data_IF_789824696108
#
_entry.id   IF_789824696108
#
_cell.length_a   1.000
_cell.length_b   1.000
_cell.length_c   1.000
_cell.angle_alpha   90.00
_cell.angle_beta   90.00
_cell.angle_gamma   90.00
#
_symmetry.space_group_name_H-M   'P 1'
#
loop_
_entity.id
_entity.type
_entity.pdbx_description
1 polymer ?
#
# COMPACT_ATOMS: atom_id res chain seq x y z
N UNK A 1 -14.39 35.15 4.38
CA UNK A 1 -13.24 35.04 3.43
C UNK A 1 -12.52 34.49 4.23
N UNK A 2 -12.54 33.51 5.38
CA UNK A 2 -10.96 33.46 5.88
C UNK A 2 -10.08 32.88 5.49
N UNK A 3 -10.00 32.36 4.41
CA UNK A 3 -9.20 31.25 2.98
C UNK A 3 -8.19 32.12 2.54
N UNK A 4 -9.04 33.34 2.58
CA UNK A 4 -7.70 34.28 1.94
C UNK A 4 -6.90 35.04 2.51
N UNK A 5 -7.15 34.92 4.25
CA UNK A 5 -5.85 35.28 5.09
C UNK A 5 -4.97 34.43 5.32
N UNK A 6 -5.14 33.44 4.86
CA UNK A 6 -4.32 31.81 4.88
C UNK A 6 -3.49 32.28 3.20
N UNK A 7 -3.43 33.35 2.33
CA UNK A 7 -2.89 32.94 1.02
C UNK A 7 -1.19 33.18 1.53
N UNK A 8 -0.53 31.83 0.78
CA UNK A 8 0.82 32.06 0.92
C UNK A 8 1.24 33.70 0.49
N UNK A 9 2.23 34.45 0.88
CA UNK A 9 2.66 35.91 0.34
C UNK A 9 3.38 35.95 -1.11
N UNK A 10 3.63 34.37 -1.58
CA UNK A 10 4.53 34.34 -2.74
C UNK A 10 3.12 34.08 -4.21
N UNK A 11 2.12 33.84 -3.53
CA UNK A 11 0.76 33.77 -4.97
C UNK A 11 0.74 35.03 -4.73
N UNK A 12 -0.46 35.75 -6.28
CA UNK A 12 -0.95 36.36 -5.96
C UNK A 12 -2.68 35.89 -6.02
N UNK A 13 -3.41 36.68 -5.48
CA UNK A 13 -4.97 36.66 -5.07
C UNK A 13 -5.82 35.85 -6.35
N UNK A 14 -5.51 36.05 -7.63
CA UNK A 14 -5.93 35.54 -8.42
C UNK A 14 -4.93 33.79 -8.99
N UNK A 15 -3.95 33.87 -8.17
CA UNK A 15 -3.70 32.24 -8.44
C UNK A 15 -4.00 31.52 -7.42
N UNK A 16 -3.97 32.16 -6.15
CA UNK A 16 -4.18 31.49 -4.97
C UNK A 16 -6.08 30.50 -5.09
N UNK A 17 -6.64 31.85 -6.11
CA UNK A 17 -8.02 31.56 -6.15
C UNK A 17 -8.09 30.54 -7.48
N UNK A 18 -7.43 30.35 -8.38
CA UNK A 18 -7.17 28.93 -9.17
C UNK A 18 -6.92 28.08 -8.64
N UNK A 19 -5.79 27.78 -7.29
CA UNK A 19 -5.28 26.88 -6.41
C UNK A 19 -7.06 26.07 -5.91
N UNK A 20 -7.35 27.04 -5.27
CA UNK A 20 -8.76 26.84 -4.61
C UNK A 20 -9.76 25.85 -5.41
N UNK A 21 -9.91 26.50 -6.64
CA UNK A 21 -10.69 25.67 -7.27
C UNK A 21 -10.36 25.03 -8.06
N UNK A 22 -9.15 24.33 -8.04
CA UNK A 22 -8.83 22.80 -8.89
C UNK A 22 -8.83 22.02 -7.50
N UNK A 23 -8.54 22.36 -6.00
CA UNK A 23 -8.82 21.09 -5.10
C UNK A 23 -10.31 21.01 -4.45
N UNK A 24 -10.68 22.13 -5.19
CA UNK A 24 -12.18 21.48 -4.49
C UNK A 24 -13.57 22.07 -5.73
N UNK A 25 -12.99 20.82 -6.82
CA UNK A 25 -14.26 20.78 -7.85
C UNK A 25 -15.17 21.03 -7.66
N UNK A 26 -15.93 21.80 -8.23
CA UNK A 26 -17.51 21.59 -8.42
C UNK A 26 -17.99 20.21 -8.91
N UNK A 27 -18.99 19.61 -8.14
CA UNK A 27 -19.17 18.48 -9.61
C UNK A 27 -19.96 18.82 -10.53
N UNK A 28 -20.30 17.96 -11.62
CA UNK A 28 -20.62 18.25 -12.55
C UNK A 28 -22.41 18.53 -13.28
N UNK A 29 -22.42 19.81 -12.12
CA UNK A 29 -24.04 20.27 -12.28
C UNK A 29 -23.64 21.66 -13.14
N UNK A 30 -23.50 21.34 -14.41
CA UNK A 30 -23.86 22.35 -15.95
C UNK A 30 -24.78 22.85 -16.01
N UNK A 31 -24.82 24.54 -15.32
CA UNK A 31 -25.71 25.63 -15.55
C UNK A 31 -25.39 26.34 -14.35
N UNK A 32 -24.77 27.45 -14.92
CA UNK A 32 -24.81 29.53 -14.37
C UNK A 32 -24.48 29.74 -13.36
N UNK A 33 -23.54 30.58 -13.58
CA UNK A 33 -23.00 31.17 -12.64
C UNK A 33 -21.84 30.57 -11.79
N UNK A 34 -20.74 29.78 -12.08
CA UNK A 34 -19.97 28.97 -11.89
C UNK A 34 -19.27 29.97 -10.62
N UNK A 35 -19.30 31.26 -10.84
CA UNK A 35 -17.95 32.13 -9.64
C UNK A 35 -18.79 32.54 -8.49
N UNK A 36 -20.27 32.20 -8.02
CA UNK A 36 -20.96 32.01 -7.38
C UNK A 36 -20.97 30.90 -6.32
N UNK A 37 -21.31 29.85 -7.14
CA UNK A 37 -21.31 28.60 -6.08
C UNK A 37 -19.82 27.63 -5.81
N UNK A 38 -18.95 28.23 -6.09
CA UNK A 38 -17.62 27.99 -5.48
C UNK A 38 -17.31 28.60 -4.04
N UNK A 39 -17.71 30.06 -4.13
CA UNK A 39 -17.20 30.77 -3.13
C UNK A 39 -18.47 30.42 -1.99
N UNK A 40 -19.96 30.15 -2.45
CA UNK A 40 -20.87 29.82 -1.31
C UNK A 40 -20.30 28.44 -0.50
N UNK A 41 -19.90 27.38 -1.47
CA UNK A 41 -19.41 26.09 -1.06
C UNK A 41 -18.01 26.32 -0.25
N UNK A 42 -17.21 26.79 -0.60
CA UNK A 42 -16.10 27.31 0.28
C UNK A 42 -16.31 27.81 1.60
N UNK A 43 -17.67 28.62 1.68
CA UNK A 43 -17.59 29.34 3.10
C UNK A 43 -18.74 28.40 3.83
N UNK A 44 -19.13 27.01 3.23
CA UNK A 44 -20.12 26.35 3.97
C UNK A 44 -19.13 24.98 4.31
N UNK A 45 -17.84 25.23 3.86
CA UNK A 45 -16.68 24.60 3.99
C UNK A 45 -16.12 25.10 5.59
N UNK A 46 -15.88 25.93 5.11
CA UNK A 46 -14.76 27.10 6.41
C UNK A 46 -16.14 27.25 7.58
N UNK A 47 -17.06 26.99 7.55
CA UNK A 47 -18.37 26.92 8.99
C UNK A 47 -18.23 25.34 9.12
N UNK A 48 -18.15 24.14 8.52
CA UNK A 48 -18.30 23.62 8.71
C UNK A 48 -16.33 22.65 9.97
N UNK A 49 -15.84 23.51 8.55
CA UNK A 49 -14.45 23.05 9.65
C UNK A 49 -14.83 23.38 11.12
N UNK A 50 -15.45 25.02 11.62
CA UNK A 50 -15.68 25.93 12.56
C UNK A 50 -16.18 25.12 13.62
N UNK A 51 -17.10 24.00 12.97
CA UNK A 51 -18.24 23.78 14.14
C UNK A 51 -17.41 22.67 14.26
N UNK A 52 -16.24 22.07 13.21
CA UNK A 52 -15.65 20.53 13.54
C UNK A 52 -14.90 20.95 14.53
N UNK A 53 -13.36 21.82 14.70
CA UNK A 53 -12.97 22.79 15.69
C UNK A 53 -13.57 22.58 17.05
N UNK A 54 -14.58 23.11 16.96
CA UNK A 54 -15.31 23.54 18.21
C UNK A 54 -15.58 22.44 18.82
N UNK A 55 -16.23 21.32 17.83
CA UNK A 55 -16.17 19.81 18.81
C UNK A 55 -15.50 18.99 19.14
N UNK A 56 -14.35 19.07 18.08
CA UNK A 56 -13.14 18.47 18.79
C UNK A 56 -12.22 19.32 19.99
N UNK A 57 -12.64 20.57 20.33
CA UNK A 57 -12.65 21.07 21.22
C UNK A 57 -12.93 21.03 22.63
N UNK A 58 -14.29 20.39 22.28
CA UNK A 58 -15.60 19.83 23.42
C UNK A 58 -14.69 18.74 24.14
N UNK A 59 -14.82 17.91 22.91
CA UNK A 59 -14.20 16.30 22.99
C UNK A 59 -13.12 16.30 23.70
N UNK A 60 -12.18 16.96 23.45
CA UNK A 60 -10.68 17.25 24.20
C UNK A 60 -11.08 17.42 25.70
N UNK A 61 -11.37 18.18 25.55
CA UNK A 61 -11.64 19.26 27.19
C UNK A 61 -12.30 17.88 28.05
N UNK A 62 -13.73 16.87 27.58
CA UNK A 62 -14.10 16.27 28.17
C UNK A 62 -13.24 14.87 28.98
N UNK A 63 -12.75 14.54 27.59
CA UNK A 63 -11.11 13.57 28.00
C UNK A 63 -10.67 14.02 29.00
N UNK A 64 -9.79 15.11 29.09
CA UNK A 64 -9.37 15.87 30.23
C UNK A 64 -9.93 15.75 31.62
N UNK A 65 -11.34 16.15 31.38
CA UNK A 65 -11.71 15.90 32.57
C UNK A 65 -11.80 14.48 33.48
N UNK A 66 -12.60 13.18 32.36
CA UNK A 66 -12.46 12.52 32.84
C UNK A 66 -10.95 11.50 33.36
N UNK A 67 -9.80 12.09 32.77
CA UNK A 67 -8.52 11.55 33.25
C UNK A 67 -8.53 12.37 34.46
N UNK A 68 -8.72 13.96 35.19
CA UNK A 68 -8.44 13.89 36.05
C UNK A 68 -9.81 13.72 37.26
N UNK A 69 -10.48 12.98 36.95
CA UNK A 69 -11.95 12.28 37.30
C UNK A 69 -11.63 11.00 38.04
N UNK A 70 -9.93 10.74 37.41
CA UNK A 70 -9.93 8.81 37.85
C UNK A 70 -8.95 9.43 39.13
N UNK A 71 -9.71 8.92 39.70
CA UNK A 71 -8.94 9.06 41.16
C UNK A 71 -7.74 8.19 40.78
N UNK A 72 -6.40 8.86 41.20
CA UNK A 72 -5.31 8.13 41.48
C UNK A 72 -5.20 7.07 42.90
N UNK A 73 -5.57 5.62 42.45
CA UNK A 73 -5.41 4.67 43.94
C UNK A 73 -4.16 4.75 44.24
N UNK A 74 -4.26 5.26 44.81
CA UNK A 74 -2.28 5.30 45.97
C UNK A 74 -1.73 3.72 46.39
N UNK A 75 -1.45 3.25 45.13
CA UNK A 75 -0.86 1.90 45.46
C UNK A 75 0.59 2.07 46.12
N UNK A 76 0.56 2.67 47.02
CA UNK A 76 1.97 2.87 47.57
C UNK A 76 2.41 1.37 48.48
N UNK A 77 3.96 0.61 47.30
CA UNK A 77 4.54 -0.47 47.62
C UNK A 77 5.63 -0.63 47.58
N UNK A 78 6.28 -0.83 48.83
CA UNK A 78 7.66 -0.32 48.43
C UNK A 78 8.73 -1.50 47.75
N UNK A 79 9.40 -1.11 47.05
CA UNK A 79 11.20 -1.53 47.77
C UNK A 79 12.25 -0.78 46.62
N UNK A 80 13.03 -0.74 47.17
CA UNK A 80 14.60 -1.19 48.11
C UNK A 80 15.43 -1.26 46.86
N UNK A 81 16.41 -0.14 46.75
CA UNK A 81 18.20 -0.43 46.90
C UNK A 81 18.43 -1.45 46.73
N UNK A 82 19.32 -1.58 45.23
CA UNK A 82 20.85 -2.21 46.01
C UNK A 82 21.53 -2.16 44.59
N UNK A 83 22.98 -1.13 44.87
CA UNK A 83 24.06 -1.48 44.84
C UNK A 83 24.80 -1.43 43.03
N UNK A 84 25.35 -0.41 43.01
CA UNK A 84 26.53 -0.06 41.90
C UNK A 84 27.42 -1.44 42.07
N UNK A 85 28.82 -1.79 40.95
CA UNK A 85 29.65 -2.31 40.78
C UNK A 85 30.26 -2.09 39.79
N UNK A 86 31.33 -1.34 39.28
CA UNK A 86 32.65 -1.04 38.70
C UNK A 86 33.29 -2.15 38.03
N UNK A 87 33.07 -2.50 36.96
CA UNK A 87 34.38 -3.39 36.73
C UNK A 87 35.05 -3.01 35.43
N UNK A 88 36.41 -2.77 35.10
CA UNK A 88 37.20 -2.28 34.62
C UNK A 88 37.91 -3.17 33.56
N UNK A 89 38.84 -2.93 32.99
CA UNK A 89 39.67 -4.04 31.87
C UNK A 89 39.20 -4.73 30.82
N UNK A 90 39.15 -4.57 29.40
CA UNK A 90 40.80 -4.73 29.23
C UNK A 90 41.14 -4.41 27.39
N UNK A 91 41.58 -3.62 27.04
CA UNK A 91 41.58 -3.32 25.05
C UNK A 91 42.59 -4.84 24.90
N UNK A 92 41.94 -5.51 23.86
CA UNK A 92 41.92 -5.86 22.68
C UNK A 92 42.70 -5.22 21.20
N UNK A 93 43.53 -5.24 20.86
CA UNK A 93 43.84 -4.79 19.26
C UNK A 93 44.19 -5.96 18.41
N UNK A 94 43.24 -5.80 17.30
CA UNK A 94 43.16 -6.58 15.96
C UNK A 94 42.95 -6.62 15.23
N UNK A 95 44.10 -6.33 14.07
CA UNK A 95 44.52 -6.15 12.99
C UNK A 95 43.37 -6.03 11.47
N UNK A 96 43.06 -5.04 10.70
CA UNK A 96 42.10 -4.94 9.71
C UNK A 96 42.53 -6.12 8.67
N UNK A 97 41.42 -6.98 8.48
CA UNK A 97 41.89 -7.56 7.38
C UNK A 97 41.03 -7.03 6.02
N UNK A 98 41.95 -7.73 4.89
CA UNK A 98 41.89 -6.71 3.35
C UNK A 98 40.34 -7.78 2.93
N UNK A 99 39.09 -6.81 2.95
CA UNK A 99 38.34 -7.27 2.00
C UNK A 99 38.28 -7.54 0.06
N UNK A 100 38.34 -8.27 -0.39
CA UNK A 100 38.16 -8.46 -2.07
C UNK A 100 37.43 -7.71 -2.03
N UNK A 101 37.86 -6.48 -3.43
CA UNK A 101 37.00 -5.80 -4.62
C UNK A 101 36.03 -7.17 -5.19
N UNK A 102 34.71 -6.62 -4.77
CA UNK A 102 33.04 -7.00 -5.31
C UNK A 102 33.02 -5.95 -6.45
N UNK A 103 33.42 -6.91 -7.56
CA UNK A 103 32.84 -6.41 -8.99
C UNK A 103 31.04 -6.28 -9.07
N UNK A 104 31.15 -4.27 -8.80
CA UNK A 104 30.14 -3.83 -9.31
C UNK A 104 29.50 -4.19 -10.27
N UNK A 105 28.52 -4.32 -11.26
CA UNK A 105 28.17 -4.74 -12.36
C UNK A 105 27.58 -3.16 -12.23
N UNK A 106 28.00 -2.10 -12.73
CA UNK A 106 27.29 -0.65 -13.69
C UNK A 106 26.22 -0.97 -14.61
N UNK A 107 24.96 -0.95 -13.94
CA UNK A 107 24.03 -1.48 -14.92
C UNK A 107 23.71 0.34 -14.93
N UNK A 108 23.75 0.54 -16.43
CA UNK A 108 23.34 1.65 -16.92
C UNK A 108 21.93 1.70 -16.87
N UNK A 109 21.49 2.43 -15.75
CA UNK A 109 20.02 3.40 -15.27
C UNK A 109 20.02 3.81 -16.11
N UNK A 110 20.55 5.18 -16.51
CA UNK A 110 20.09 6.21 -17.21
C UNK A 110 19.98 5.76 -18.94
N UNK A 111 20.25 4.99 -19.55
CA UNK A 111 19.97 4.65 -20.22
C UNK A 111 17.70 3.57 -20.34
N UNK A 112 17.84 3.06 -19.21
CA UNK A 112 16.56 2.95 -19.17
C UNK A 112 15.90 3.49 -18.94
N UNK A 113 15.76 4.78 -18.39
CA UNK A 113 15.15 5.52 -17.85
C UNK A 113 14.39 6.80 -18.68
N UNK A 114 16.06 7.19 -19.64
CA UNK A 114 15.80 8.32 -20.76
C UNK A 114 15.05 7.39 -21.87
N UNK A 115 14.69 6.80 -22.02
CA UNK A 115 13.84 6.19 -23.11
C UNK A 115 13.81 6.95 -24.28
N UNK A 116 14.18 6.60 -25.41
CA UNK A 116 14.38 7.72 -26.71
C UNK A 116 13.03 7.31 -26.95
N UNK A 117 11.99 7.25 -26.51
CA UNK A 117 10.75 7.32 -27.59
C UNK A 117 9.93 8.88 -28.61
N UNK A 118 10.21 8.40 -29.28
CA UNK A 118 10.29 9.78 -30.48
C UNK A 118 8.73 10.28 -30.66
N UNK A 119 7.90 9.32 -29.68
CA UNK A 119 6.65 10.33 -29.98
C UNK A 119 6.06 11.14 -28.73
N UNK A 120 5.78 12.21 -29.19
CA UNK A 120 5.65 13.14 -28.04
C UNK A 120 4.89 13.86 -27.21
N UNK A 121 4.42 12.92 -26.18
CA UNK A 121 3.84 13.53 -25.08
C UNK A 121 4.89 13.78 -24.07
N UNK A 122 4.10 14.14 -22.64
CA UNK A 122 4.95 15.10 -21.65
C UNK A 122 5.01 14.01 -20.38
N UNK A 123 5.23 13.10 -20.52
CA UNK A 123 5.66 11.89 -19.80
C UNK A 123 7.32 12.30 -19.01
N UNK A 124 7.82 13.40 -19.41
CA UNK A 124 9.00 13.49 -19.08
C UNK A 124 9.32 14.18 -17.68
N UNK A 125 8.10 14.82 -17.20
CA UNK A 125 8.50 15.22 -15.89
C UNK A 125 9.09 14.19 -14.22
N UNK A 126 8.04 13.18 -14.91
CA UNK A 126 8.22 12.21 -13.83
C UNK A 126 9.53 11.36 -13.70
N UNK A 127 9.97 10.88 -14.71
CA UNK A 127 11.38 9.94 -14.73
C UNK A 127 12.67 11.24 -14.13
N UNK A 128 12.49 12.34 -14.72
CA UNK A 128 13.74 13.28 -14.26
C UNK A 128 13.79 13.35 -12.94
N UNK A 129 12.34 13.92 -12.43
CA UNK A 129 12.32 13.63 -10.92
C UNK A 129 13.12 12.66 -10.17
N UNK A 130 12.83 11.24 -10.63
CA UNK A 130 13.09 10.50 -9.67
C UNK A 130 14.27 10.16 -10.04
N UNK A 131 15.36 10.19 -10.72
CA UNK A 131 16.69 10.51 -11.05
C UNK A 131 17.37 11.65 -10.42
N UNK A 132 16.62 12.57 -10.15
CA UNK A 132 17.21 13.54 -9.64
C UNK A 132 16.55 13.42 -7.85
N UNK A 133 16.29 12.86 -7.51
CA UNK A 133 15.71 12.43 -6.03
C UNK A 133 16.30 11.43 -5.60
N UNK A 134 17.06 10.49 -6.24
CA UNK A 134 17.82 8.91 -6.41
C UNK A 134 19.08 9.81 -6.42
N UNK A 135 19.58 10.73 -7.13
CA UNK A 135 20.39 11.10 -7.17
C UNK A 135 21.73 12.11 -5.82
N UNK A 136 20.17 12.53 -5.55
CA UNK A 136 20.21 13.04 -4.16
C UNK A 136 20.26 12.50 -2.85
N UNK A 137 19.84 11.22 -2.81
CA UNK A 137 19.75 10.08 -1.85
C UNK A 137 21.39 9.77 -1.85
N UNK A 138 21.61 9.55 -2.88
CA UNK A 138 23.37 8.37 -2.96
C UNK A 138 24.19 9.44 -2.54
N UNK A 139 23.81 10.67 -2.84
CA UNK A 139 24.60 11.76 -2.44
C UNK A 139 24.46 12.08 -0.74
N UNK A 140 23.44 12.08 -0.46
CA UNK A 140 23.28 11.79 0.93
C UNK A 140 23.86 10.79 2.02
N UNK A 141 23.63 9.64 1.31
CA UNK A 141 23.95 8.40 1.53
C UNK A 141 25.49 8.14 1.76
N UNK A 142 26.12 8.19 0.82
CA UNK A 142 27.73 8.60 0.85
C UNK A 142 28.05 9.69 1.71
N UNK A 143 28.04 10.75 2.13
CA UNK A 143 27.83 12.02 2.94
C UNK A 143 27.80 11.29 4.13
N UNK A 144 26.91 10.50 3.80
CA UNK A 144 26.62 9.93 6.07
C UNK A 144 27.32 8.80 6.31
N UNK A 145 27.88 7.93 5.30
CA UNK A 145 28.25 7.09 5.54
C UNK A 145 30.31 7.64 5.67
N UNK A 146 30.22 8.26 5.16
CA UNK A 146 31.38 9.03 5.13
C UNK A 146 31.84 9.87 6.04
N UNK A 147 30.80 10.65 6.71
CA UNK A 147 30.85 11.21 7.58
C UNK A 147 29.70 11.71 8.65
N UNK A 148 29.64 10.59 9.74
CA UNK A 148 28.66 10.20 10.67
C UNK A 148 27.63 10.95 11.47
N UNK A 149 28.43 12.29 11.08
CA UNK A 149 28.08 13.38 12.52
C UNK A 149 27.43 14.74 12.07
N UNK A 150 27.45 14.92 10.34
CA UNK A 150 27.41 16.31 9.55
C UNK A 150 26.02 16.31 9.18
N UNK A 151 25.44 15.68 8.65
CA UNK A 151 23.58 15.19 8.24
C UNK A 151 23.08 15.58 9.24
N UNK A 152 22.09 16.32 8.88
CA UNK A 152 20.69 16.21 10.00
C UNK A 152 19.65 15.03 9.15
N UNK A 153 19.43 14.34 10.02
CA UNK A 153 18.69 12.93 10.21
C UNK A 153 17.38 13.35 9.51
N UNK A 154 16.76 14.51 9.72
CA UNK A 154 15.21 15.39 9.08
C UNK A 154 15.41 15.16 7.45
N UNK A 155 16.83 15.84 6.92
CA UNK A 155 17.18 15.92 5.93
C UNK A 155 16.99 14.92 5.50
N UNK A 156 17.82 14.01 5.72
CA UNK A 156 18.21 12.73 5.36
C UNK A 156 16.58 12.01 5.04
N UNK A 157 15.41 11.89 5.89
CA UNK A 157 14.16 11.64 6.10
C UNK A 157 13.50 12.01 5.01
N UNK A 158 13.66 13.59 4.84
CA UNK A 158 13.11 14.32 3.51
C UNK A 158 13.06 13.72 2.19
N UNK A 159 14.60 13.39 2.09
CA UNK A 159 15.13 13.49 0.70
C UNK A 159 14.67 11.84 0.16
N UNK A 160 15.07 11.14 1.15
CA UNK A 160 14.33 8.99 1.03
C UNK A 160 12.93 9.55 1.02
N UNK A 161 11.93 10.38 1.72
CA UNK A 161 10.71 10.15 1.13
C UNK A 161 10.47 10.52 -0.41
N UNK A 162 11.07 11.61 -0.89
CA UNK A 162 11.26 12.29 -2.20
C UNK A 162 11.26 11.18 -2.87
N UNK A 163 12.35 10.21 -2.73
CA UNK A 163 12.85 8.78 -3.77
C UNK A 163 11.83 8.29 -3.72
N UNK A 164 10.90 8.04 -2.60
CA UNK A 164 10.14 7.12 -2.43
C UNK A 164 8.75 7.14 -3.38
N UNK A 165 8.61 8.60 -2.97
CA UNK A 165 7.24 9.06 -3.63
C UNK A 165 7.69 9.45 -5.37
N UNK A 166 8.71 9.47 -5.72
CA UNK A 166 9.03 9.98 -7.06
C UNK A 166 8.70 8.35 -7.80
N UNK A 167 9.36 7.38 -7.02
CA UNK A 167 9.37 5.82 -7.39
C UNK A 167 7.52 5.19 -7.61
N UNK A 168 7.13 5.63 -6.73
CA UNK A 168 5.66 5.30 -6.25
C UNK A 168 4.68 5.86 -7.67
N UNK A 169 5.01 7.55 -7.92
CA UNK A 169 4.52 7.93 -9.14
C UNK A 169 4.69 7.47 -10.36
N UNK A 170 5.96 7.30 -10.54
CA UNK A 170 6.25 6.56 -12.00
C UNK A 170 5.86 4.91 -12.38
N UNK A 171 5.38 4.65 -10.89
CA UNK A 171 5.20 2.75 -10.55
C UNK A 171 3.96 3.30 -10.99
N UNK A 172 2.63 4.16 -10.21
CA UNK A 172 0.91 4.34 -10.39
C UNK A 172 0.81 4.96 -12.17
N UNK A 173 1.58 5.27 -12.62
CA UNK A 173 1.87 6.35 -14.66
C UNK A 173 1.89 4.79 -14.93
N UNK A 174 3.01 3.31 -14.74
CA UNK A 174 2.94 2.39 -15.54
C UNK A 174 1.80 1.14 -14.75
N UNK A 175 1.08 1.37 -14.16
CA UNK A 175 -0.10 0.47 -13.63
C UNK A 175 -1.27 1.45 -13.93
N UNK A 176 -1.59 1.94 -14.29
CA UNK A 176 -2.77 2.65 -15.04
C UNK A 176 -3.20 2.11 -16.38
N UNK A 177 -4.21 1.66 -16.13
CA UNK A 177 -4.93 1.03 -17.30
C UNK A 177 -4.58 1.45 -18.82
N UNK A 178 -3.91 0.69 -19.69
CA UNK A 178 -4.16 1.15 -20.84
C UNK A 178 -2.88 2.04 -21.17
N UNK A 179 -1.67 1.78 -20.44
CA UNK A 179 -0.16 2.58 -20.21
C UNK A 179 0.87 1.31 -20.17
N UNK A 180 0.25 0.19 -20.59
CA UNK A 180 1.41 -0.87 -20.92
C UNK A 180 2.25 -0.24 -21.99
N UNK A 181 3.47 -0.02 -22.33
CA UNK A 181 4.17 -0.15 -23.52
C UNK A 181 5.04 -1.09 -23.43
N UNK A 182 5.34 -1.63 -24.51
CA UNK A 182 6.48 -2.61 -24.49
C UNK A 182 8.03 -2.59 -23.78
N UNK A 183 8.19 -1.38 -23.44
CA UNK A 183 9.47 -0.85 -22.61
C UNK A 183 8.57 -0.88 -21.00
N UNK A 184 7.45 -1.36 -20.50
CA UNK A 184 6.78 -1.18 -19.23
C UNK A 184 7.90 -2.55 -18.55
N UNK A 185 7.99 -3.40 -19.19
CA UNK A 185 8.58 -4.52 -18.11
C UNK A 185 10.09 -3.88 -17.71
N UNK A 186 10.92 -3.22 -18.79
CA UNK A 186 12.03 -3.31 -18.47
C UNK A 186 12.74 -1.70 -17.35
N UNK A 187 11.11 -1.09 -17.79
CA UNK A 187 11.11 -0.09 -16.32
C UNK A 187 10.85 -0.57 -15.38
N UNK A 188 9.36 -1.95 -15.28
CA UNK A 188 9.37 -2.14 -13.87
C UNK A 188 10.61 -2.67 -12.95
N UNK A 189 11.64 -4.01 -14.11
CA UNK A 189 12.87 -4.39 -13.61
C UNK A 189 13.47 -3.16 -13.27
N UNK A 190 13.63 -1.92 -13.41
CA UNK A 190 14.26 -1.06 -12.72
C UNK A 190 13.44 -0.27 -11.79
N UNK A 191 12.67 -0.64 -11.44
CA UNK A 191 11.89 -0.15 -10.07
C UNK A 191 11.74 -1.30 -9.36
N UNK A 192 12.25 -2.66 -9.83
CA UNK A 192 12.55 -3.75 -8.71
C UNK A 192 13.66 -3.52 -7.60
N UNK A 193 15.11 -3.09 -8.66
CA UNK A 193 16.40 -3.03 -8.50
C UNK A 193 16.46 -1.91 -7.55
N UNK A 194 15.44 -0.42 -7.81
CA UNK A 194 15.98 0.47 -6.73
C UNK A 194 15.14 0.35 -5.77
N UNK A 195 14.07 0.08 -5.97
CA UNK A 195 13.39 -0.46 -4.38
C UNK A 195 14.45 -1.15 -3.36
N UNK A 196 14.72 -2.40 -4.04
CA UNK A 196 15.34 -3.29 -3.49
C UNK A 196 16.81 -2.53 -2.74
N UNK A 197 17.81 -2.00 -3.77
CA UNK A 197 18.77 -0.86 -3.44
C UNK A 197 18.02 0.05 -2.13
N UNK A 198 17.49 0.48 -2.15
CA UNK A 198 16.71 1.63 -1.59
C UNK A 198 16.80 1.11 0.04
N UNK A 199 16.13 -0.75 0.00
CA UNK A 199 15.68 -1.31 0.93
C UNK A 199 17.37 -1.29 1.93
N UNK A 200 17.95 -2.14 0.76
CA UNK A 200 19.49 -2.21 1.40
C UNK A 200 20.46 -1.57 1.89
N UNK A 201 20.32 -0.38 1.20
CA UNK A 201 21.05 1.17 1.56
C UNK A 201 20.56 1.66 2.57
N UNK A 202 19.37 2.09 2.40
CA UNK A 202 19.04 3.04 3.71
C UNK A 202 18.36 2.18 5.33
N UNK A 203 17.76 1.25 4.99
CA UNK A 203 17.81 0.61 6.28
C UNK A 203 18.78 0.46 7.28
N UNK A 204 20.14 -0.29 6.92
CA UNK A 204 21.24 0.13 8.04
C UNK A 204 21.71 1.35 8.26
N UNK A 205 21.67 2.34 7.33
CA UNK A 205 21.48 3.80 7.50
C UNK A 205 20.74 4.58 8.81
N UNK A 206 19.68 3.94 8.60
CA UNK A 206 18.61 4.49 9.93
C UNK A 206 18.34 3.80 11.06
N UNK A 207 19.08 2.38 10.71
CA UNK A 207 19.39 1.30 12.44
C UNK A 207 20.21 1.88 12.98
N UNK A 208 21.74 2.42 12.46
CA UNK A 208 22.62 2.43 13.28
C UNK A 208 22.70 3.89 13.83
N UNK A 209 21.69 4.77 13.83
CA UNK A 209 22.16 6.36 14.15
C UNK A 209 21.76 6.42 15.63
N UNK A 210 21.21 5.07 16.12
CA UNK A 210 20.73 4.52 17.54
C UNK A 210 21.85 4.98 18.63
N UNK A 211 23.60 4.72 18.19
CA UNK A 211 24.39 4.11 18.70
C UNK A 211 24.92 5.46 19.72
N UNK A 212 25.06 6.49 20.18
CA UNK A 212 25.53 7.01 21.39
C UNK A 212 24.86 8.40 21.89
N UNK A 213 23.61 8.56 21.27
CA UNK A 213 22.87 9.82 21.74
C UNK A 213 22.00 9.38 22.98
N UNK A 214 22.65 10.13 24.39
CA UNK A 214 22.14 10.10 25.60
C UNK A 214 20.61 9.89 25.56
N UNK A 215 19.97 8.87 26.15
CA UNK A 215 18.38 8.82 25.98
C UNK A 215 17.75 9.80 26.82
N UNK A 216 17.35 10.84 25.79
CA UNK A 216 16.57 12.37 25.57
C UNK A 216 15.41 11.59 25.32
N UNK A 217 14.55 11.90 26.87
CA UNK A 217 13.05 11.88 27.35
C UNK A 217 11.89 12.14 26.43
N UNK A 218 12.39 12.06 24.80
CA UNK A 218 11.31 12.35 23.78
C UNK A 218 11.09 11.50 23.14
N UNK A 219 10.31 10.22 23.14
CA UNK A 219 10.33 9.42 22.11
C UNK A 219 9.88 9.92 20.98
N UNK A 220 11.08 10.62 19.86
CA UNK A 220 11.00 10.31 18.47
C UNK A 220 10.26 9.75 17.50
N UNK A 221 9.47 9.64 17.04
CA UNK A 221 8.80 9.01 16.21
C UNK A 221 9.48 8.13 15.41
N UNK A 222 9.74 6.60 15.42
CA UNK A 222 10.83 6.09 15.22
C UNK A 222 10.92 6.05 13.50
N UNK A 223 11.96 7.39 12.77
CA UNK A 223 12.24 7.47 11.39
C UNK A 223 11.62 6.34 10.49
N UNK A 224 12.59 4.98 11.12
CA UNK A 224 12.25 3.75 10.29
C UNK A 224 10.46 3.61 9.74
N UNK A 225 9.95 3.80 10.89
CA UNK A 225 8.47 4.05 10.86
C UNK A 225 7.64 4.58 9.70
N UNK A 226 7.79 5.78 9.71
CA UNK A 226 7.82 6.34 8.98
C UNK A 226 7.97 6.13 7.41
N UNK A 227 9.43 5.70 7.26
CA UNK A 227 10.06 5.38 5.84
C UNK A 227 9.11 3.82 5.46
N UNK A 228 9.29 3.18 6.26
CA UNK A 228 8.50 1.69 5.74
C UNK A 228 6.86 1.95 5.73
N UNK A 229 6.10 2.69 6.46
CA UNK A 229 4.84 3.34 6.43
C UNK A 229 4.73 3.80 4.91
N UNK A 230 5.33 5.00 4.42
CA UNK A 230 5.54 5.66 3.31
C UNK A 230 5.81 4.39 2.22
N UNK A 231 6.74 3.83 1.79
CA UNK A 231 6.97 2.55 1.07
C UNK A 231 5.51 1.95 1.11
N UNK A 232 4.99 1.68 1.88
CA UNK A 232 3.98 0.53 2.14
C UNK A 232 2.81 1.32 1.23
N UNK A 233 2.23 2.70 1.58
CA UNK A 233 1.78 3.58 1.02
C UNK A 233 2.07 3.56 -0.51
N UNK A 234 2.91 4.06 -1.08
CA UNK A 234 3.42 4.83 -2.13
C UNK A 234 3.59 3.88 -3.23
N UNK A 235 3.99 2.66 -2.49
CA UNK A 235 4.65 1.60 -3.78
C UNK A 235 3.89 0.41 -3.35
N UNK A 236 4.00 -0.30 -2.45
CA UNK A 236 3.58 -1.47 -2.36
C UNK A 236 1.95 -1.46 -2.16
N UNK A 237 1.39 -0.64 -1.57
CA UNK A 237 -0.43 -0.88 -1.69
C UNK A 237 -0.77 -0.34 -2.96
N UNK A 238 -0.43 0.52 -3.79
CA UNK A 238 -0.56 1.00 -5.28
C UNK A 238 -0.58 -0.81 -5.87
N UNK A 239 0.70 -1.26 -5.83
CA UNK A 239 0.80 -2.46 -6.67
C UNK A 239 -0.14 -3.32 -6.18
N UNK A 240 -0.70 -3.74 -5.22
CA UNK A 240 -1.37 -4.73 -4.73
C UNK A 240 -2.99 -4.06 -5.09
N UNK A 241 -3.39 -3.28 -5.46
CA UNK A 241 -4.72 -2.84 -5.32
C UNK A 241 -4.63 -2.70 -7.42
N UNK A 242 -3.36 -3.02 -8.19
CA UNK A 242 -3.56 -2.70 -9.49
C UNK A 242 -3.82 -4.48 -10.04
N UNK A 243 -3.41 -5.34 -9.19
CA UNK A 243 -3.63 -6.65 -10.12
C UNK A 243 -4.91 -6.80 -10.78
N UNK A 244 -6.24 -6.21 -9.88
CA UNK A 244 -7.53 -6.18 -10.83
C UNK A 244 -7.11 -5.46 -11.80
N UNK A 245 -7.58 -4.53 -12.06
CA UNK A 245 -7.77 -3.71 -13.40
C UNK A 245 -6.23 -4.44 -13.98
N UNK A 246 -5.10 -4.63 -13.81
CA UNK A 246 -4.52 -5.66 -15.04
C UNK A 246 -4.93 -6.90 -15.26
N UNK A 247 -5.30 -7.61 -14.36
CA UNK A 247 -5.59 -8.80 -14.64
C UNK A 247 -6.82 -9.04 -15.86
N UNK A 248 -7.67 -7.76 -15.71
CA UNK A 248 -9.21 -7.51 -16.24
C UNK A 248 -8.21 -7.15 -17.59
N UNK A 249 -7.58 -6.17 -17.88
CA UNK A 249 -7.48 -5.93 -19.01
C UNK A 249 -6.40 -6.64 -19.78
N UNK A 250 -5.40 -7.49 -19.49
CA UNK A 250 -4.79 -8.66 -20.09
C UNK A 250 -5.41 -9.76 -20.53
N UNK A 251 -6.66 -10.06 -19.89
CA UNK A 251 -7.99 -11.06 -19.93
C UNK A 251 -8.23 -10.94 -20.85
N UNK A 252 -9.19 -9.57 -20.97
CA UNK A 252 -10.12 -8.71 -21.89
C UNK A 252 -9.08 -8.84 -23.77
N UNK A 253 -7.90 -8.02 -23.21
CA UNK A 253 -6.67 -7.96 -24.43
C UNK A 253 -6.54 -9.62 -25.20
N UNK A 254 -6.42 -10.55 -24.49
CA UNK A 254 -6.12 -11.77 -24.88
C UNK A 254 -7.43 -12.68 -25.96
N UNK A 255 -8.11 -12.34 -24.66
CA UNK A 255 -9.55 -13.75 -25.31
C UNK A 255 -10.69 -12.41 -26.12
N UNK A 256 -10.54 -11.51 -26.08
CA UNK A 256 -11.87 -10.52 -26.97
C UNK A 256 -12.13 -11.16 -28.09
N UNK A 257 -13.13 -11.14 -28.34
CA UNK A 257 -13.53 -12.10 -30.02
C UNK A 257 -12.61 -10.96 -30.80
N UNK A 258 -11.97 -11.28 -31.54
CA UNK A 258 -11.22 -10.91 -32.59
C UNK A 258 -12.39 -10.36 -33.90
N UNK A 259 -12.93 -9.30 -33.94
CA UNK A 259 -14.49 -8.67 -34.98
C UNK A 259 -13.60 -8.98 -35.81
N UNK A 260 -14.45 -9.46 -37.30
CA UNK A 260 -13.63 -10.53 -38.42
C UNK A 260 -13.84 -8.89 -39.50
N UNK A 261 -13.70 -8.09 -39.06
CA UNK A 261 -14.11 -6.77 -39.59
C UNK A 261 -12.76 -5.56 -39.96
N UNK A 262 -12.00 -6.25 -39.35
CA UNK A 262 -10.41 -5.45 -39.46
C UNK A 262 -9.12 -6.51 -39.79
N UNK A 263 -9.63 -7.16 -41.31
CA UNK A 263 -8.61 -8.32 -41.59
C UNK A 263 -7.18 -7.72 -42.24
N UNK A 264 -7.00 -6.19 -42.42
CA UNK A 264 -5.81 -5.50 -43.26
C UNK A 264 -5.08 -5.04 -42.46
N UNK A 265 -5.21 -4.53 -41.07
CA UNK A 265 -4.25 -3.60 -40.06
C UNK A 265 -3.18 -4.43 -39.39
N UNK A 266 -3.33 -6.13 -38.85
CA UNK A 266 -2.55 -6.89 -38.08
C UNK A 266 -1.33 -7.16 -38.10
N UNK A 267 -0.61 -6.14 -38.81
CA UNK A 267 0.86 -6.51 -39.06
C UNK A 267 2.23 -5.71 -37.96
N UNK A 268 0.79 -4.95 -36.63
CA UNK A 268 2.21 -4.42 -35.95
C UNK A 268 1.34 -4.42 -34.24
N UNK A 269 0.62 -5.57 -34.21
CA UNK A 269 -0.36 -5.78 -32.61
C UNK A 269 0.84 -6.93 -32.18
N UNK A 270 1.69 -5.75 -31.82
CA UNK A 270 3.01 -6.69 -30.25
C UNK A 270 2.02 -6.81 -29.51
N UNK A 271 2.01 -8.35 -29.27
CA UNK A 271 1.41 -8.93 -28.39
C UNK A 271 1.92 -8.06 -26.52
N UNK A 272 0.49 -7.27 -25.96
CA UNK A 272 0.80 -6.44 -25.06
C UNK A 272 1.62 -7.60 -24.05
N UNK A 273 2.97 -7.04 -23.39
CA UNK A 273 3.62 -7.83 -22.58
C UNK A 273 2.80 -7.61 -21.09
N UNK A 274 2.63 -8.99 -20.56
CA UNK A 274 2.60 -9.46 -19.57
C UNK A 274 3.33 -8.92 -18.55
N UNK A 275 2.59 -7.54 -18.01
CA UNK A 275 3.58 -7.01 -16.91
C UNK A 275 3.50 -7.68 -14.93
N UNK A 276 2.08 -8.23 -15.37
CA UNK A 276 1.98 -8.69 -13.73
C UNK A 276 2.73 -9.65 -13.06
N UNK A 277 3.63 -10.14 -13.54
CA UNK A 277 4.77 -11.01 -13.05
C UNK A 277 5.42 -10.34 -12.59
N UNK A 278 6.08 -9.17 -13.49
CA UNK A 278 7.31 -7.92 -13.32
C UNK A 278 6.86 -6.93 -12.31
N UNK A 279 5.24 -6.79 -11.86
CA UNK A 279 4.84 -6.29 -11.24
C UNK A 279 4.72 -7.11 -9.30
N UNK A 280 4.62 -8.15 -9.34
CA UNK A 280 4.32 -9.35 -8.36
C UNK A 280 6.30 -9.37 -7.99
N UNK A 281 7.12 -9.42 -8.55
CA UNK A 281 8.71 -9.80 -8.19
C UNK A 281 8.93 -8.19 -6.90
N UNK A 282 8.66 -6.89 -7.66
CA UNK A 282 8.80 -5.90 -6.46
C UNK A 282 8.26 -6.18 -5.43
N UNK A 283 7.04 -6.97 -5.21
CA UNK A 283 6.21 -6.90 -3.74
C UNK A 283 7.33 -8.18 -3.08
N UNK A 284 7.42 -9.55 -3.82
CA UNK A 284 7.95 -10.77 -3.22
C UNK A 284 9.95 -10.31 -2.74
N UNK A 285 10.35 -9.73 -3.89
CA UNK A 285 11.74 -8.85 -3.44
C UNK A 285 11.91 -8.42 -2.61
N UNK A 286 10.80 -6.90 -2.22
CA UNK A 286 10.72 -6.11 -0.77
C UNK A 286 10.73 -6.97 0.21
N UNK A 287 9.38 -8.10 0.16
CA UNK A 287 8.91 -8.55 1.47
C UNK A 287 10.16 -9.57 1.75
N UNK A 288 10.98 -10.24 1.02
CA UNK A 288 12.21 -10.75 1.45
C UNK A 288 13.31 -10.55 1.87
N UNK A 289 13.53 -8.86 1.72
CA UNK A 289 14.81 -7.76 2.09
C UNK A 289 13.80 -7.14 3.36
N UNK A 290 12.70 -7.27 3.81
CA UNK A 290 12.23 -6.96 4.99
C UNK A 290 12.13 -7.77 5.97
N UNK A 291 11.92 -9.34 5.75
CA UNK A 291 12.24 -10.44 6.32
C UNK A 291 13.60 -10.97 6.92
N UNK A 292 14.57 -10.44 5.50
CA UNK A 292 15.82 -10.55 6.24
C UNK A 292 16.65 -9.51 7.13
N UNK A 293 16.03 -8.34 7.12
CA UNK A 293 15.96 -7.51 7.94
C UNK A 293 15.55 -7.75 9.34
N UNK A 294 14.34 -8.17 9.71
CA UNK A 294 13.55 -8.74 10.67
C UNK A 294 14.68 -9.60 11.41
N UNK A 295 15.57 -10.60 10.69
CA UNK A 295 15.60 -11.53 11.52
C UNK A 295 17.42 -10.76 11.59
N UNK A 296 18.25 -9.81 10.97
CA UNK A 296 19.13 -9.72 11.61
C UNK A 296 19.58 -8.07 12.15
N UNK A 297 17.78 -7.82 12.48
CA UNK A 297 17.90 -6.18 13.22
C UNK A 297 17.69 -6.49 14.76
N UNK A 298 17.53 -5.31 15.10
CA UNK A 298 16.95 -4.41 16.67
C UNK A 298 15.89 -5.42 16.81
N UNK A 299 15.22 -5.34 17.99
CA UNK A 299 13.90 -6.09 18.31
C UNK A 299 12.71 -4.79 17.47
N UNK A 300 12.94 -3.40 17.84
CA UNK A 300 12.72 -2.18 17.55
C UNK A 300 12.73 -2.14 15.99
N UNK A 301 13.51 -2.72 15.38
CA UNK A 301 13.37 -2.69 13.94
C UNK A 301 12.67 -3.59 13.55
N UNK A 302 13.13 -4.87 13.97
CA UNK A 302 12.06 -6.09 13.84
C UNK A 302 10.27 -5.35 14.17
N UNK A 303 9.74 -4.88 14.89
CA UNK A 303 8.83 -3.95 15.36
C UNK A 303 7.65 -3.48 14.27
N UNK A 304 8.85 -2.40 13.85
CA UNK A 304 8.70 -1.74 12.68
C UNK A 304 8.39 -2.32 11.36
N UNK A 305 8.90 -3.07 11.18
CA UNK A 305 8.97 -3.98 9.77
C UNK A 305 7.59 -5.04 10.07
N UNK A 306 7.32 -5.27 11.25
CA UNK A 306 6.34 -6.36 11.45
C UNK A 306 4.93 -5.08 11.14
N UNK A 307 5.24 -4.36 11.98
CA UNK A 307 3.80 -3.27 11.50
C UNK A 307 3.47 -3.10 10.28
N UNK A 308 4.55 -2.54 9.47
CA UNK A 308 4.33 -2.61 8.12
C UNK A 308 3.98 -3.56 7.08
N UNK A 309 4.42 -4.70 7.34
CA UNK A 309 3.31 -6.32 7.55
C UNK A 309 2.28 -6.12 7.47
N UNK A 310 2.03 -5.54 8.75
CA UNK A 310 0.51 -6.07 8.74
C UNK A 310 -0.08 -5.05 7.95
N UNK A 311 0.34 -3.69 8.12
CA UNK A 311 -0.48 -2.81 7.10
C UNK A 311 -0.75 -3.18 5.81
N UNK A 312 -0.18 -4.22 5.01
CA UNK A 312 0.01 -4.72 3.55
C UNK A 312 -0.81 -6.16 4.21
N UNK A 313 -0.54 -6.74 5.01
CA UNK A 313 -1.69 -7.80 5.16
C UNK A 313 -3.52 -7.44 5.11
N UNK A 314 -3.87 -5.94 5.77
CA UNK A 314 -4.91 -5.70 5.79
C UNK A 314 -5.42 -4.97 4.45
N UNK A 315 -4.49 -4.65 3.99
CA UNK A 315 -4.78 -3.89 2.62
C UNK A 315 -4.96 -4.95 1.39
N UNK A 316 -4.33 -6.17 1.32
CA UNK A 316 -4.41 -7.08 0.65
C UNK A 316 -5.91 -8.00 0.64
N UNK A 317 -6.18 -8.18 2.09
CA UNK A 317 -7.45 -8.61 2.32
C UNK A 317 -8.66 -7.30 2.06
N UNK A 318 -8.42 -6.47 2.51
CA UNK A 318 -9.12 -5.13 2.02
C UNK A 318 -9.87 -5.36 0.38
N UNK A 319 -8.54 -5.40 -0.17
CA UNK A 319 -8.82 -5.52 -1.80
C UNK A 319 -9.61 -6.87 -1.96
N UNK A 320 -8.67 -7.80 -1.54
CA UNK A 320 -9.76 -9.51 -2.16
C UNK A 320 -11.31 -9.02 -1.50
N UNK A 321 -11.80 -8.54 -0.36
CA UNK A 321 -13.00 -8.59 -0.11
C UNK A 321 -13.56 -7.37 -1.30
N UNK A 322 -12.92 -6.02 -1.93
CA UNK A 322 -13.56 -5.70 -2.88
C UNK A 322 -14.06 -6.46 -4.08
N UNK A 323 -13.23 -7.16 -4.43
CA UNK A 323 -13.10 -8.18 -5.47
C UNK A 323 -14.91 -8.80 -5.94
N UNK A 324 -15.24 -8.92 -4.59
CA UNK A 324 -16.71 -9.54 -3.97
C UNK A 324 -17.76 -8.49 -4.08
N UNK A 325 -17.18 -7.35 -3.12
CA UNK A 325 -17.99 -6.18 -3.38
C UNK A 325 -18.84 -5.44 -4.57
N UNK A 326 -19.17 -6.10 -5.57
CA UNK A 326 -19.46 -5.73 -6.79
C UNK A 326 -20.64 -4.57 -6.79
N UNK A 327 -20.25 -3.44 -7.19
CA UNK A 327 -20.97 -2.48 -7.32
C UNK A 327 -22.08 -2.21 -8.70
N UNK A 328 -21.35 -3.21 -9.50
CA UNK A 328 -22.16 -3.17 -10.88
C UNK A 328 -23.16 -4.64 -10.78
N UNK A 329 -23.51 -5.07 -9.25
CA UNK A 329 -24.53 -5.97 -9.45
C UNK A 329 -25.59 -5.28 -9.95
N UNK A 330 -26.25 -5.85 -11.12
CA UNK A 330 -27.37 -5.19 -11.75
C UNK A 330 -28.56 -4.91 -10.36
N UNK A 331 -29.41 -3.66 -10.52
CA UNK A 331 -29.75 -3.40 -9.39
C UNK A 331 -31.15 -4.16 -9.49
N UNK A 332 -32.18 -5.07 -8.28
CA UNK A 332 -32.93 -6.14 -8.33
C UNK A 332 -34.30 -5.67 -8.80
N UNK A 333 -34.00 -3.89 -9.30
CA UNK A 333 -35.46 -3.62 -9.90
C UNK A 333 -35.42 -3.70 -11.43
N UNK A 334 -33.76 -3.69 -11.97
CA UNK A 334 -33.83 -4.12 -13.65
C UNK A 334 -34.72 -5.09 -13.38
N UNK A 335 -35.60 -5.60 -14.35
CA UNK A 335 -36.72 -6.78 -14.58
C UNK A 335 -35.79 -7.65 -15.14
N UNK A 336 -34.79 -7.94 -15.34
CA UNK A 336 -33.99 -9.31 -15.56
C UNK A 336 -34.87 -10.42 -15.70
N UNK A 337 -35.52 -11.23 -17.01
CA UNK A 337 -36.59 -12.18 -16.87
C UNK A 337 -35.72 -13.43 -16.18
N UNK A 338 -36.38 -13.53 -15.08
CA UNK A 338 -36.07 -15.10 -14.62
C UNK A 338 -35.91 -16.38 -15.68
N UNK A 339 -34.71 -16.67 -15.50
CA UNK A 339 -33.76 -17.77 -16.35
C UNK A 339 -34.20 -19.04 -15.94
N UNK A 340 -35.58 -19.60 -17.30
CA UNK A 340 -35.96 -20.84 -16.62
C UNK A 340 -35.23 -21.89 -16.22
N UNK A 341 -35.57 -22.57 -15.06
CA UNK A 341 -34.58 -23.30 -14.47
C UNK A 341 -34.52 -24.82 -15.13
N UNK A 342 -33.40 -25.04 -15.68
CA UNK A 342 -33.36 -26.64 -16.23
C UNK A 342 -32.40 -26.82 -17.79
N UNK A 343 -32.28 -24.83 -18.32
CA UNK A 343 -30.90 -25.41 -19.19
C UNK A 343 -29.72 -24.83 -18.72
N UNK A 344 -28.71 -25.11 -19.19
CA UNK A 344 -27.15 -25.19 -18.54
C UNK A 344 -26.93 -23.61 -19.32
N UNK A 345 -27.53 -22.25 -18.97
CA UNK A 345 -27.31 -20.93 -19.60
C UNK A 345 -25.82 -20.67 -19.56
N UNK A 346 -25.30 -20.74 -20.68
CA UNK A 346 -23.72 -20.37 -20.66
C UNK A 346 -23.96 -18.82 -20.60
N UNK A 347 -22.94 -18.17 -19.61
CA UNK A 347 -22.73 -17.10 -19.14
C UNK A 347 -22.27 -16.41 -20.18
N UNK A 348 -22.88 -14.98 -20.40
CA UNK A 348 -22.40 -14.13 -21.81
C UNK A 348 -20.65 -14.33 -21.38
N UNK A 349 -20.04 -14.11 -22.71
CA UNK A 349 -18.56 -14.09 -22.61
C UNK A 349 -17.39 -13.15 -21.94
N UNK A 350 -18.45 -11.96 -21.65
CA UNK A 350 -18.02 -10.79 -20.95
C UNK A 350 -17.78 -11.44 -19.24
N UNK A 351 -19.29 -11.84 -19.06
CA UNK A 351 -18.98 -12.47 -17.57
C UNK A 351 -17.77 -13.47 -17.17
N UNK A 352 -18.03 -14.31 -18.04
CA UNK A 352 -16.57 -15.49 -18.01
C UNK A 352 -15.57 -14.67 -18.09
N UNK A 353 -14.96 -13.77 -18.82
CA UNK A 353 -13.85 -12.93 -19.01
C UNK A 353 -13.59 -11.97 -17.68
N UNK A 354 -14.81 -11.56 -16.84
CA UNK A 354 -14.42 -10.80 -15.92
C UNK A 354 -14.52 -12.05 -14.50
N UNK A 355 -14.77 -13.11 -14.73
CA UNK A 355 -14.89 -14.30 -13.62
C UNK A 355 -13.07 -14.59 -13.59
N UNK A 356 -12.44 -14.85 -15.08
CA UNK A 356 -11.04 -15.19 -14.96
C UNK A 356 -10.28 -14.36 -14.43
N UNK A 357 -10.46 -12.92 -14.91
CA UNK A 357 -9.47 -11.77 -14.37
C UNK A 357 -9.77 -12.00 -12.65
N UNK A 358 -10.86 -12.12 -12.33
CA UNK A 358 -11.26 -12.48 -10.76
C UNK A 358 -10.21 -13.20 -9.94
N UNK A 359 -10.28 -14.37 -10.97
CA UNK A 359 -9.61 -15.41 -10.68
C UNK A 359 -7.95 -15.32 -10.36
N UNK A 360 -7.47 -14.75 -11.26
CA UNK A 360 -6.35 -14.21 -11.70
C UNK A 360 -5.57 -13.34 -10.75
N UNK A 361 -6.57 -12.10 -10.41
CA UNK A 361 -6.23 -11.40 -8.94
C UNK A 361 -6.57 -12.12 -7.64
N UNK A 362 -7.38 -12.89 -7.63
CA UNK A 362 -7.36 -12.91 -6.24
C UNK A 362 -5.74 -14.15 -5.63
N UNK A 363 -5.36 -15.13 -7.14
CA UNK A 363 -4.21 -16.14 -7.08
C UNK A 363 -2.98 -14.38 -6.59
N UNK A 364 -2.88 -13.07 -7.28
CA UNK A 364 -1.91 -12.90 -6.96
C UNK A 364 -1.87 -11.92 -5.78
N UNK A 365 -3.13 -11.74 -5.01
CA UNK A 365 -3.56 -11.41 -3.65
C UNK A 365 -3.01 -12.46 -2.45
N UNK A 366 -3.68 -13.73 -2.91
CA UNK A 366 -3.33 -14.80 -2.44
C UNK A 366 -1.78 -15.10 -2.01
N UNK A 367 -1.05 -14.76 -3.44
CA UNK A 367 0.21 -15.27 -2.63
C UNK A 367 0.88 -14.04 -2.26
N UNK A 368 0.61 -13.08 -2.36
CA UNK A 368 0.71 -11.88 -1.23
C UNK A 368 0.61 -11.94 0.29
N UNK A 369 -0.51 -12.41 0.44
CA UNK A 369 -0.96 -12.75 1.95
C UNK A 369 0.12 -13.80 2.17
N UNK A 370 0.49 -14.83 1.73
CA UNK A 370 1.29 -16.24 2.34
C UNK A 370 2.60 -15.55 2.42
N UNK A 371 3.67 -14.30 1.59
CA UNK A 371 4.41 -13.39 1.81
C UNK A 371 4.47 -12.43 2.95
N UNK A 372 3.41 -12.28 3.57
CA UNK A 372 2.76 -10.94 4.55
C UNK A 372 2.74 -11.93 5.60
N UNK A 373 1.92 -12.54 5.79
CA UNK A 373 1.54 -13.65 7.11
C UNK A 373 2.92 -14.66 7.72
N UNK A 374 2.83 -14.32 8.72
CA UNK A 374 3.96 -15.08 9.78
C UNK A 374 4.28 -16.45 9.46
N UNK A 375 4.87 -17.16 9.21
CA UNK A 375 5.66 -18.17 9.33
C UNK A 375 6.03 -18.38 10.57
N UNK A 376 5.47 -20.09 10.80
CA UNK A 376 5.76 -20.34 12.06
C UNK A 376 6.95 -20.81 12.65
N UNK A 377 7.42 -19.48 13.51
CA UNK A 377 8.36 -19.65 13.79
C UNK A 377 8.40 -20.02 14.78
N UNK A 378 9.78 -21.40 14.84
CA UNK A 378 10.06 -22.54 15.52
C UNK A 378 11.48 -21.91 16.20
N UNK A 379 10.77 -21.12 17.20
CA UNK A 379 11.83 -20.80 18.90
C UNK A 379 12.50 -19.63 19.28
N UNK A 380 11.88 -18.21 18.67
CA UNK A 380 12.18 -17.19 19.45
C UNK A 380 11.18 -16.47 20.10
N UNK A 381 11.42 -16.29 21.60
CA UNK A 381 10.76 -15.59 22.39
C UNK A 381 10.00 -14.10 21.88
N UNK A 382 9.51 -14.01 21.20
CA UNK A 382 8.67 -12.52 20.60
C UNK A 382 8.18 -11.77 22.04
N UNK A 383 8.67 -10.63 22.11
CA UNK A 383 8.17 -9.79 23.36
C UNK A 383 6.41 -9.68 23.60
N UNK A 384 5.99 -9.67 24.43
CA UNK A 384 4.86 -10.24 25.32
C UNK A 384 3.44 -8.72 24.76
N UNK A 385 4.19 -7.61 24.39
CA UNK A 385 3.01 -6.83 23.50
C UNK A 385 3.04 -6.34 21.96
N UNK A 386 3.75 -7.03 21.73
CA UNK A 386 3.69 -7.22 20.16
C UNK A 386 2.76 -8.37 19.83
N UNK A 387 2.84 -9.97 20.24
CA UNK A 387 1.59 -10.28 20.54
C UNK A 387 0.33 -10.03 20.67
N UNK A 388 -0.02 -9.28 21.44
CA UNK A 388 -1.31 -8.55 21.67
C UNK A 388 -1.90 -8.33 20.23
N UNK A 389 -0.94 -7.13 19.39
CA UNK A 389 -1.31 -6.54 18.11
C UNK A 389 -1.48 -7.87 17.23
N UNK A 390 -0.43 -8.90 17.14
CA UNK A 390 -0.47 -9.64 16.11
C UNK A 390 -2.00 -10.71 16.37
N UNK A 391 -2.30 -10.93 17.56
CA UNK A 391 -3.53 -11.83 17.33
C UNK A 391 -4.79 -10.90 17.00
N UNK A 392 -4.98 -9.31 17.65
CA UNK A 392 -5.82 -8.40 17.25
C UNK A 392 -6.01 -8.55 15.55
N UNK A 393 -4.65 -8.04 14.78
CA UNK A 393 -4.56 -8.10 13.32
C UNK A 393 -5.15 -9.93 12.86
N UNK A 394 -4.71 -10.90 13.68
CA UNK A 394 -5.28 -12.38 13.07
C UNK A 394 -6.56 -12.04 12.94
N UNK A 395 -7.41 -11.80 14.04
CA UNK A 395 -8.54 -12.06 14.10
C UNK A 395 -9.37 -11.12 13.13
N UNK A 396 -8.72 -9.65 12.98
CA UNK A 396 -9.77 -9.25 11.78
C UNK A 396 -9.26 -9.68 10.29
N UNK A 397 -8.20 -10.10 10.00
CA UNK A 397 -7.62 -11.19 8.78
C UNK A 397 -8.59 -12.28 8.75
N UNK A 398 -8.88 -13.08 9.51
CA UNK A 398 -9.96 -14.34 9.57
C UNK A 398 -11.39 -13.79 9.98
N UNK A 399 -11.92 -12.30 10.39
CA UNK A 399 -13.36 -12.42 10.17
C UNK A 399 -13.38 -11.94 8.90
N UNK A 400 -13.01 -11.17 8.46
CA UNK A 400 -12.59 -10.28 7.05
C UNK A 400 -13.21 -11.94 6.17
N UNK A 401 -11.77 -12.31 6.15
CA UNK A 401 -11.79 -13.96 5.31
C UNK A 401 -12.89 -14.95 5.33
N UNK A 402 -13.43 -14.91 6.40
CA UNK A 402 -14.93 -15.81 7.01
C UNK A 402 -15.83 -14.89 6.49
N UNK A 403 -16.22 -14.02 6.95
CA UNK A 403 -17.21 -13.15 6.03
C UNK A 403 -17.16 -13.38 4.58
N UNK A 404 -16.01 -13.09 4.14
CA UNK A 404 -15.88 -13.56 2.37
C UNK A 404 -16.30 -15.17 2.02
N UNK A 405 -16.35 -16.03 3.11
CA UNK A 405 -15.92 -17.35 2.35
C UNK A 405 -18.06 -17.85 3.36
N UNK A 406 -18.48 -17.26 3.94
CA UNK A 406 -20.02 -17.14 4.57
C UNK A 406 -20.79 -16.62 3.33
N UNK A 407 -20.04 -15.63 2.47
CA UNK A 407 -21.07 -15.32 0.92
C UNK A 407 -20.73 -16.40 0.27
N UNK A 408 -20.17 -17.07 0.24
CA UNK A 408 -19.69 -18.21 -0.91
C UNK A 408 -20.79 -19.28 -0.51
N UNK A 409 -21.51 -19.52 0.36
CA UNK A 409 -22.00 -20.64 0.83
C UNK A 409 -23.80 -20.79 0.49
N UNK A 410 -24.27 -19.90 -0.29
CA UNK A 410 -25.70 -19.97 -0.11
C UNK A 410 -26.52 -19.80 -1.62
N UNK A 411 -26.21 -21.27 -1.82
CA UNK A 411 -27.70 -21.80 -2.72
C UNK A 411 -27.37 -23.24 -2.51
N UNK A 412 -27.11 -24.03 -1.55
CA UNK A 412 -28.24 -25.43 -1.88
C UNK A 412 -29.64 -25.24 -2.34
N UNK A 413 -30.22 -25.54 -3.60
CA UNK A 413 -31.57 -25.39 -3.91
C UNK A 413 -32.34 -26.17 -2.28
N UNK A 414 -32.69 -25.40 -2.05
CA UNK A 414 -33.59 -25.50 -0.86
C UNK A 414 -35.19 -26.37 -1.56
N UNK A 415 -35.20 -27.66 -1.03
CA UNK A 415 -36.12 -28.79 -2.40
C UNK A 415 -37.36 -28.34 -1.26
N UNK A 416 -37.53 -27.31 -0.16
CA UNK A 416 -38.85 -26.74 -0.44
C UNK A 416 -39.36 -25.63 -0.87
N UNK A 417 -40.52 -26.14 -1.77
CA UNK A 417 -41.52 -25.12 -2.28
C UNK A 417 -42.58 -24.19 -1.43
N UNK A 418 -41.89 -23.59 -0.30
CA UNK A 418 -42.48 -22.96 0.72
C UNK A 418 -42.89 -21.40 -0.29
N UNK A 419 -44.11 -21.36 -0.34
CA UNK A 419 -44.49 -20.09 -0.90
C UNK A 419 -44.26 -18.69 0.21
N UNK A 420 -44.59 -18.11 -0.98
CA UNK A 420 -44.31 -16.19 -0.13
C UNK A 420 -43.68 -15.56 0.68
N UNK A 421 -42.27 -15.19 0.59
CA UNK A 421 -42.01 -13.98 0.86
C UNK A 421 -40.80 -13.57 -0.17
N UNK A 422 -40.96 -13.14 -1.31
CA UNK A 422 -40.15 -12.53 -2.33
C UNK A 422 -39.27 -11.04 -1.53
N UNK A 423 -38.69 -11.32 -0.45
CA UNK A 423 -37.91 -10.11 -0.07
C UNK A 423 -36.71 -9.97 -0.83
N UNK A 424 -36.05 -9.29 -1.86
CA UNK A 424 -35.08 -9.35 -2.13
C UNK A 424 -33.69 -9.54 -1.42
N UNK A 425 -33.39 -10.93 -2.01
CA UNK A 425 -31.72 -11.60 -1.66
C UNK A 425 -31.18 -10.82 -2.75
N UNK A 426 -30.36 -9.76 -2.43
CA UNK A 426 -29.24 -8.89 -3.53
C UNK A 426 -28.47 -10.71 -3.95
N UNK A 427 -28.30 -10.77 -5.13
CA UNK A 427 -27.17 -11.44 -5.63
C UNK A 427 -26.05 -11.37 -5.71
N UNK A 428 -25.06 -11.47 -4.41
CA UNK A 428 -24.11 -11.34 -4.66
C UNK A 428 -23.69 -12.99 -5.21
N UNK A 429 -21.88 -12.38 -5.45
CA UNK A 429 -21.15 -13.26 -6.18
C UNK A 429 -20.70 -14.50 -5.60
N UNK A 430 -21.41 -15.46 -6.05
CA UNK A 430 -20.51 -16.78 -4.82
C UNK A 430 -18.88 -17.16 -5.41
N UNK A 431 -18.06 -17.38 -4.78
CA UNK A 431 -17.25 -17.83 -5.17
C UNK A 431 -16.95 -19.51 -5.41
N UNK A 432 -16.27 -19.39 -6.45
CA UNK A 432 -16.50 -20.76 -7.26
C UNK A 432 -15.57 -21.65 -5.94
N UNK A 433 -15.17 -22.68 -6.45
CA UNK A 433 -14.68 -23.98 -5.89
C UNK A 433 -12.88 -23.68 -5.65
N UNK A 434 -12.05 -23.57 -6.94
CA UNK A 434 -10.93 -22.73 -6.94
C UNK A 434 -10.63 -21.80 -6.02
N UNK A 435 -11.45 -20.62 -6.59
CA UNK A 435 -11.45 -18.88 -5.68
C UNK A 435 -11.32 -19.36 -4.38
N UNK A 436 -12.29 -20.35 -3.68
CA UNK A 436 -12.83 -20.72 -2.46
C UNK A 436 -11.22 -21.43 -1.81
N UNK A 437 -10.84 -22.42 -2.83
CA UNK A 437 -9.29 -22.87 -2.39
C UNK A 437 -8.46 -22.81 -2.22
N UNK A 438 -8.22 -20.95 -2.89
CA UNK A 438 -7.35 -20.12 -2.53
C UNK A 438 -7.14 -19.75 -1.31
N UNK A 439 -8.60 -18.80 -1.11
CA UNK A 439 -8.81 -17.72 0.14
C UNK A 439 -8.91 -19.17 1.57
N UNK A 440 -9.36 -20.77 1.32
CA UNK A 440 -8.98 -21.21 2.48
C UNK A 440 -7.30 -21.90 2.38
N UNK A 441 -6.66 -21.74 1.48
CA UNK A 441 -5.24 -22.11 1.94
C UNK A 441 -4.66 -20.70 2.56
N UNK A 442 -5.18 -19.88 2.27
CA UNK A 442 -4.36 -18.56 3.26
C UNK A 442 -5.03 -18.70 4.43
N UNK A 443 -6.09 -18.69 4.97
CA UNK A 443 -6.28 -18.99 5.92
C UNK A 443 -5.47 -19.94 6.87
N UNK A 444 -5.96 -21.48 5.89
CA UNK A 444 -4.37 -22.91 6.78
C UNK A 444 -3.63 -22.19 7.07
N UNK A 445 -2.53 -21.37 6.30
CA UNK A 445 -1.76 -20.96 7.03
C UNK A 445 -1.15 -19.81 7.93
N UNK A 446 -2.11 -18.68 7.75
CA UNK A 446 -2.84 -17.85 9.05
C UNK A 446 -2.60 -18.58 10.33
N UNK A 447 -3.40 -19.99 10.14
CA UNK A 447 -3.79 -20.57 11.57
C UNK A 447 -2.56 -21.18 11.66
N UNK A 448 -1.72 -21.96 10.73
CA UNK A 448 -0.16 -22.70 11.04
C UNK A 448 0.53 -21.91 11.80
N UNK A 449 0.31 -20.46 11.32
CA UNK A 449 1.22 -19.47 11.75
C UNK A 449 1.36 -18.87 13.28
N UNK A 450 0.36 -18.91 14.16
CA UNK A 450 -0.10 -19.14 15.60
C UNK A 450 0.27 -19.86 16.08
#
# INVERSE_FOLDING_TARGET
MAALRHKPSHLSYAAYSLDLRTKFPLGDSSSVTEEGSWRERALALEEDLRKLQVKYGQEHSELLSLRDATPILDTRGESATTSAVKRKQKKKNVLPLTHPESLRQTFNFKSVLTGTSKDGYPQASSRSLVMQSLDALDTLSTARASSRSSTPDELFLVILMQAVDALGGLLVSLLSPGSALPSSNDTLAAICTLVERLLLQVVPLLTDSNHKSVPSKAEDPAIMGVFLGRLSSAILVPIMQSFAPLSNSYILTLLAPRGKTHKKSFKHQESEADIRPAVFAIIDRALAILDSLMTNSSTSTATQVQAAKHALTLEATRVLVQLFADPHAPNPGDGVPKPRQGVDVRLPLSQRLHKLARKDTIWYLCNTLHLVLPAPFVGTSVPTQTREQDVLLADAIYAALAELLQHAKVKLPATSPSTTDMANEVRRYDLDEVERGMVLAVIERAWLGR
#
